data_IF_961842985445
#
_entry.id   IF_961842985445
#
_cell.length_a   1.000
_cell.length_b   1.000
_cell.length_c   1.000
_cell.angle_alpha   90.00
_cell.angle_beta   90.00
_cell.angle_gamma   90.00
#
_symmetry.space_group_name_H-M   'P 1'
#
loop_
_entity.id
_entity.type
_entity.pdbx_description
1 polymer ?
#
# COMPACT_ATOMS: atom_id res chain seq x y z
N UNK A 1 -7.76 2.29 20.29
CA UNK A 1 -6.42 2.48 21.53
C UNK A 1 -4.75 2.28 20.58
N UNK A 2 -4.79 0.54 20.10
CA UNK A 2 -3.47 0.70 19.95
C UNK A 2 -2.77 0.99 18.38
N UNK A 3 -3.47 2.00 17.89
CA UNK A 3 -2.99 2.38 16.49
C UNK A 3 -2.28 3.71 17.01
N UNK A 4 -2.86 4.17 18.02
CA UNK A 4 -2.56 5.82 18.29
C UNK A 4 -1.47 5.68 19.49
N UNK A 5 -0.97 4.42 20.43
CA UNK A 5 -0.16 3.85 21.05
C UNK A 5 1.29 3.48 20.18
N UNK A 6 1.26 2.83 19.26
CA UNK A 6 1.59 2.49 17.81
C UNK A 6 2.65 3.57 17.06
N UNK A 7 1.42 4.83 16.99
CA UNK A 7 1.75 5.84 16.09
C UNK A 7 1.60 6.82 16.75
N UNK A 8 2.08 7.63 17.73
CA UNK A 8 2.24 8.95 18.61
C UNK A 8 2.39 9.87 17.90
N UNK A 9 1.69 11.09 17.73
CA UNK A 9 1.98 12.17 16.98
C UNK A 9 3.10 12.27 17.58
N UNK A 10 4.35 13.08 16.42
CA UNK A 10 5.04 13.87 16.90
C UNK A 10 4.89 15.09 17.38
N UNK A 11 5.61 15.56 18.37
CA UNK A 11 5.76 16.90 19.37
C UNK A 11 7.16 17.08 18.44
N UNK A 12 6.31 18.26 18.32
CA UNK A 12 7.41 19.45 17.37
C UNK A 12 7.35 20.59 18.28
N UNK A 13 8.67 21.23 18.50
CA UNK A 13 8.63 22.48 19.37
C UNK A 13 9.00 23.97 18.12
N UNK A 14 7.85 24.18 17.70
CA UNK A 14 8.21 25.55 16.80
C UNK A 14 7.28 26.30 17.47
N UNK A 15 8.49 27.90 17.06
CA UNK A 15 7.54 29.21 17.78
C UNK A 15 6.24 29.14 16.96
N UNK A 16 5.52 29.95 17.90
CA UNK A 16 3.87 30.30 17.26
C UNK A 16 3.96 31.12 15.97
N UNK A 17 4.14 31.87 16.15
CA UNK A 17 4.83 32.87 14.64
C UNK A 17 5.11 32.47 13.61
N UNK A 18 6.21 31.20 13.60
CA UNK A 18 6.20 30.70 12.33
C UNK A 18 5.54 29.20 12.06
N UNK A 19 5.13 28.87 12.64
CA UNK A 19 4.03 27.51 12.63
C UNK A 19 2.87 28.41 12.45
N UNK A 20 2.26 29.69 12.80
CA UNK A 20 1.10 30.23 12.18
C UNK A 20 1.55 30.65 10.29
N UNK A 21 2.85 31.24 10.25
CA UNK A 21 2.89 31.09 9.06
C UNK A 21 3.45 30.31 8.25
N UNK A 22 3.64 29.05 8.38
CA UNK A 22 3.74 28.17 7.88
C UNK A 22 2.16 27.09 7.47
N UNK A 23 1.88 27.01 8.51
CA UNK A 23 0.32 27.21 8.32
C UNK A 23 -0.48 28.00 7.67
N UNK A 24 -0.65 29.25 7.34
CA UNK A 24 -1.31 30.18 6.16
C UNK A 24 -0.97 30.05 5.18
N UNK A 25 0.22 29.18 4.81
CA UNK A 25 1.12 28.90 3.08
C UNK A 25 0.50 27.77 3.03
N UNK A 26 0.27 26.45 3.75
CA UNK A 26 0.04 25.68 3.19
C UNK A 26 -1.90 25.64 3.51
N UNK A 27 -2.25 26.11 4.30
CA UNK A 27 -3.78 26.38 4.32
C UNK A 27 -4.44 27.16 2.99
N UNK A 28 -3.12 28.04 2.30
CA UNK A 28 -3.76 28.48 1.76
C UNK A 28 -4.47 28.10 0.19
N UNK A 29 -5.49 28.42 -0.29
CA UNK A 29 -6.37 28.69 -1.09
C UNK A 29 -6.49 27.38 -2.56
N UNK A 30 -7.22 27.01 -2.99
CA UNK A 30 -7.09 26.53 -4.21
C UNK A 30 -6.58 27.06 -5.55
N UNK A 31 -5.71 28.57 -5.14
CA UNK A 31 -5.17 29.24 -6.19
C UNK A 31 -3.94 29.56 -5.38
N UNK A 32 -3.26 28.71 -4.94
CA UNK A 32 -1.52 28.63 -4.73
C UNK A 32 -0.73 27.92 -5.44
N UNK A 33 0.09 28.25 -6.34
CA UNK A 33 1.22 27.87 -7.51
C UNK A 33 2.11 26.83 -6.36
N UNK A 34 2.21 26.40 -7.21
CA UNK A 34 3.27 25.03 -6.94
C UNK A 34 4.45 25.93 -6.64
N UNK A 35 5.59 26.47 -6.81
CA UNK A 35 6.20 27.11 -6.87
C UNK A 35 6.37 27.87 -5.01
N UNK A 36 5.26 28.66 -5.18
CA UNK A 36 5.14 29.06 -4.11
C UNK A 36 4.74 28.37 -2.91
N UNK A 37 4.29 26.85 -3.01
CA UNK A 37 4.48 25.62 -1.82
C UNK A 37 5.43 24.91 -1.74
N UNK A 38 6.01 25.21 -2.86
CA UNK A 38 7.40 24.56 -2.80
C UNK A 38 8.61 25.30 -2.07
N UNK A 39 8.56 26.48 -2.14
CA UNK A 39 9.02 27.29 -0.91
C UNK A 39 9.31 27.32 0.26
N UNK A 40 7.74 27.50 0.46
CA UNK A 40 7.18 26.97 1.81
C UNK A 40 7.79 25.60 2.55
N UNK A 41 7.78 24.85 1.73
CA UNK A 41 8.40 23.20 1.84
C UNK A 41 9.55 23.29 2.50
N UNK A 42 10.60 24.06 1.26
CA UNK A 42 12.11 24.54 1.69
C UNK A 42 12.17 24.95 2.86
N UNK A 43 11.51 26.35 3.28
CA UNK A 43 11.60 27.10 4.40
C UNK A 43 11.25 25.59 5.90
N UNK A 44 10.48 25.17 5.49
CA UNK A 44 10.52 23.77 6.94
C UNK A 44 11.69 22.69 7.02
N UNK A 45 11.98 22.87 5.61
CA UNK A 45 13.67 21.43 5.41
C UNK A 45 14.53 22.59 5.78
N UNK A 46 14.92 23.39 5.67
CA UNK A 46 15.98 24.53 6.73
C UNK A 46 15.49 24.93 7.64
N UNK A 47 14.62 24.62 8.44
CA UNK A 47 14.12 24.52 10.10
C UNK A 47 14.61 23.44 10.30
N UNK A 48 14.19 21.61 9.98
CA UNK A 48 14.42 20.72 10.05
C UNK A 48 16.04 20.39 10.34
N UNK A 49 16.87 20.83 9.09
CA UNK A 49 17.86 21.27 9.11
C UNK A 49 18.87 22.03 10.36
N UNK A 50 17.99 22.54 10.51
CA UNK A 50 18.88 23.51 11.81
C UNK A 50 18.53 22.45 13.17
N UNK A 51 18.16 21.35 12.86
CA UNK A 51 17.95 20.69 14.26
C UNK A 51 16.32 21.01 15.34
N UNK A 52 15.70 21.27 14.31
CA UNK A 52 14.48 21.49 15.04
C UNK A 52 13.62 19.91 14.23
N UNK A 53 12.53 20.00 14.94
CA UNK A 53 11.39 19.09 14.37
C UNK A 53 9.94 20.03 13.96
N UNK A 54 9.25 19.46 13.11
CA UNK A 54 8.47 20.41 12.39
C UNK A 54 6.75 19.68 13.32
N UNK A 55 6.14 19.96 13.57
CA UNK A 55 5.10 19.86 14.75
C UNK A 55 3.86 19.15 13.71
N UNK A 56 3.07 18.18 14.00
CA UNK A 56 2.38 17.15 13.24
C UNK A 56 1.53 18.06 12.58
N UNK A 57 1.11 18.93 13.14
CA UNK A 57 -0.09 19.91 12.05
C UNK A 57 0.27 20.32 11.05
N UNK A 58 1.79 20.60 10.96
CA UNK A 58 2.59 21.46 9.41
C UNK A 58 3.14 20.13 8.57
N UNK A 59 2.96 18.51 8.95
CA UNK A 59 4.01 17.72 8.44
C UNK A 59 2.91 16.99 7.86
N UNK A 60 1.57 17.03 8.26
CA UNK A 60 -0.17 16.69 7.58
C UNK A 60 -0.17 17.89 6.99
N UNK A 61 -0.12 18.99 6.32
CA UNK A 61 -0.22 19.81 5.58
C UNK A 61 0.77 19.55 4.29
N UNK A 62 1.92 18.90 4.37
CA UNK A 62 3.11 18.92 3.48
C UNK A 62 2.85 17.87 3.28
N UNK A 63 2.47 16.85 3.52
CA UNK A 63 2.47 15.10 2.65
C UNK A 63 0.99 15.73 1.84
N UNK A 64 -0.34 16.11 2.45
CA UNK A 64 -1.39 16.53 1.52
C UNK A 64 -0.62 17.21 0.29
N UNK A 65 -0.28 18.42 0.34
CA UNK A 65 0.26 18.95 -0.51
C UNK A 65 0.97 17.94 -1.68
N UNK A 66 1.93 17.44 -1.30
CA UNK A 66 2.31 16.06 -2.34
C UNK A 66 1.24 15.50 -2.66
N UNK A 67 0.24 15.03 -2.35
CA UNK A 67 -1.04 14.45 -3.34
C UNK A 67 -1.20 15.38 -4.66
N UNK A 68 -1.40 16.58 -4.32
CA UNK A 68 -1.76 17.82 -5.12
C UNK A 68 -0.92 18.03 -6.10
N UNK A 69 0.00 18.25 -5.45
CA UNK A 69 1.45 18.91 -6.33
C UNK A 69 2.23 17.45 -5.93
N UNK A 70 2.26 16.37 -7.11
CA UNK A 70 3.89 15.01 -7.35
C UNK A 70 4.86 16.17 -7.21
N UNK A 71 5.63 17.10 -7.76
CA UNK A 71 6.62 17.69 -8.06
C UNK A 71 7.48 17.91 -6.14
N UNK A 72 6.48 17.76 -5.08
CA UNK A 72 6.48 17.72 -4.13
C UNK A 72 7.60 16.55 -3.38
N UNK A 73 7.28 15.17 -4.19
CA UNK A 73 7.03 14.14 -3.31
C UNK A 73 8.90 13.84 -3.39
N UNK A 74 9.88 14.44 -4.06
CA UNK A 74 11.18 14.69 -3.45
C UNK A 74 11.90 15.35 -2.37
N UNK A 75 10.92 16.38 -1.84
CA UNK A 75 11.22 16.52 -0.71
C UNK A 75 10.74 16.18 0.33
N UNK A 76 9.61 15.33 0.55
CA UNK A 76 9.08 14.40 1.46
C UNK A 76 10.02 13.68 1.63
N UNK A 77 10.44 13.00 0.90
CA UNK A 77 11.70 11.86 0.92
C UNK A 77 12.55 12.66 1.46
N UNK A 78 13.32 13.81 1.72
CA UNK A 78 14.64 14.44 2.67
C UNK A 78 13.74 14.37 3.48
N UNK A 79 12.73 14.90 4.00
CA UNK A 79 11.62 15.18 5.53
C UNK A 79 11.85 13.67 5.77
N UNK A 80 11.57 13.04 5.14
CA UNK A 80 11.43 11.37 5.93
C UNK A 80 12.70 10.86 6.41
N UNK A 81 14.19 11.40 6.19
CA UNK A 81 15.36 11.01 6.68
C UNK A 81 15.33 11.17 7.82
N UNK A 82 14.57 12.76 8.57
CA UNK A 82 14.94 13.03 9.67
C UNK A 82 14.07 12.81 10.64
N UNK A 83 13.05 12.26 10.23
CA UNK A 83 12.37 11.40 10.98
C UNK A 83 12.67 9.80 11.58
N UNK A 84 12.83 9.73 13.14
CA UNK A 84 13.49 8.08 13.41
C UNK A 84 12.09 7.30 13.49
N UNK A 85 10.62 7.67 12.72
CA UNK A 85 9.61 6.86 13.25
C UNK A 85 9.11 6.92 12.10
N UNK A 86 8.13 6.18 11.28
CA UNK A 86 6.83 6.03 10.57
C UNK A 86 4.96 6.84 11.25
N UNK A 87 5.82 7.37 12.56
CA UNK A 87 4.48 8.21 13.39
C UNK A 87 4.11 8.99 12.62
N UNK A 88 4.96 10.08 11.92
CA UNK A 88 4.36 11.22 11.34
C UNK A 88 3.43 10.67 10.29
N UNK A 89 3.98 9.85 9.08
CA UNK A 89 3.49 9.01 8.15
C UNK A 89 1.96 9.01 8.07
N UNK A 90 1.83 8.02 9.35
CA UNK A 90 0.34 7.21 10.13
C UNK A 90 -0.51 8.17 9.99
N UNK A 91 -0.24 9.18 11.19
CA UNK A 91 -1.27 10.33 11.52
C UNK A 91 -1.13 11.41 10.48
N UNK A 92 -0.40 11.70 9.14
CA UNK A 92 -0.52 12.59 8.27
C UNK A 92 -1.71 12.09 6.86
N UNK A 93 -1.83 10.62 6.98
CA UNK A 93 -2.48 9.99 6.29
C UNK A 93 -3.85 10.09 6.68
N UNK A 94 -4.35 9.39 7.77
CA UNK A 94 -5.41 9.91 8.63
C UNK A 94 -6.09 11.29 8.12
N UNK A 95 -5.05 12.19 8.43
CA UNK A 95 -5.91 13.69 8.58
C UNK A 95 -5.61 13.89 6.90
N UNK A 96 -5.18 13.30 5.98
CA UNK A 96 -5.27 13.86 4.65
C UNK A 96 -6.42 12.78 4.21
N UNK A 97 -6.56 12.16 4.46
CA UNK A 97 -7.76 11.08 4.27
C UNK A 97 -9.16 11.82 4.96
N UNK A 98 -9.32 12.21 6.55
CA UNK A 98 -10.58 12.61 6.95
C UNK A 98 -10.94 14.22 6.28
N UNK A 99 -9.36 14.95 5.48
CA UNK A 99 -9.59 16.00 5.28
C UNK A 99 -10.09 16.28 3.99
N UNK A 100 -9.91 15.52 3.25
CA UNK A 100 -9.65 15.36 1.65
C UNK A 100 -9.86 14.45 0.60
N UNK A 101 -10.85 13.77 1.07
CA UNK A 101 -10.80 11.81 1.14
C UNK A 101 -10.15 11.75 -0.73
N UNK A 102 -11.56 12.66 -1.46
CA UNK A 102 -11.51 12.58 -2.84
C UNK A 102 -9.99 12.99 -3.08
N UNK A 103 -9.18 13.25 -2.74
CA UNK A 103 -7.96 13.78 -3.29
C UNK A 103 -6.91 12.34 -3.29
N UNK A 104 -7.07 12.16 -2.03
CA UNK A 104 -5.98 10.57 -1.42
C UNK A 104 -6.87 9.56 -3.00
N UNK A 105 -7.89 9.39 -2.63
CA UNK A 105 -8.84 8.23 -3.48
C UNK A 105 -8.22 8.64 -4.82
N UNK A 106 -8.42 9.49 -5.48
CA UNK A 106 -8.34 9.56 -6.53
C UNK A 106 -6.31 9.36 -7.43
N UNK A 107 -5.64 9.96 -6.17
CA UNK A 107 -4.31 9.66 -6.40
C UNK A 107 -3.74 8.55 -6.45
N UNK A 108 -4.84 7.38 -5.36
CA UNK A 108 -4.38 6.23 -5.59
C UNK A 108 -4.98 5.01 -6.93
N UNK A 109 -6.13 6.01 -7.06
CA UNK A 109 -6.60 5.24 -8.37
C UNK A 109 -5.51 5.49 -9.41
N UNK A 110 -5.08 6.91 -9.38
CA UNK A 110 -4.08 7.11 -10.65
C UNK A 110 -2.90 6.78 -10.42
N UNK A 111 -2.24 5.99 -9.36
CA UNK A 111 -0.83 5.47 -8.90
C UNK A 111 -0.31 6.73 -9.09
N UNK A 112 -0.52 8.03 -8.54
CA UNK A 112 0.50 9.43 -8.59
C UNK A 112 1.49 9.04 -7.86
N UNK A 113 2.50 9.79 -8.31
CA UNK A 113 3.90 9.63 -8.02
C UNK A 113 4.19 9.19 -6.27
N UNK A 114 3.16 10.19 -5.51
CA UNK A 114 3.30 9.77 -3.80
C UNK A 114 3.13 8.26 -3.40
N UNK A 115 2.74 7.86 -3.98
CA UNK A 115 2.61 5.93 -3.63
C UNK A 115 3.69 5.38 -4.14
N UNK A 116 4.62 6.15 -4.64
CA UNK A 116 6.11 5.37 -4.82
C UNK A 116 6.99 5.45 -3.82
N UNK A 117 6.99 6.74 -2.95
CA UNK A 117 7.14 7.25 -1.35
C UNK A 117 6.74 6.40 -0.21
N UNK A 118 5.09 6.14 -0.42
CA UNK A 118 4.41 5.55 0.53
C UNK A 118 4.51 3.86 0.50
N UNK A 119 4.57 3.73 -0.36
CA UNK A 119 4.18 2.33 -0.53
C UNK A 119 5.57 1.35 0.02
N UNK A 120 6.39 1.99 -0.16
CA UNK A 120 8.09 1.43 0.25
C UNK A 120 8.19 1.46 1.66
N UNK A 121 7.40 2.53 2.21
CA UNK A 121 7.17 2.88 3.85
C UNK A 121 6.12 1.78 4.59
N UNK A 122 5.39 2.04 3.99
CA UNK A 122 4.49 0.33 4.63
C UNK A 122 4.65 -1.06 4.45
N UNK A 123 5.95 -1.40 3.31
CA UNK A 123 6.33 -2.84 2.87
C UNK A 123 7.49 -2.99 4.46
N UNK A 124 8.30 -1.72 4.59
CA UNK A 124 9.33 -1.65 5.72
C UNK A 124 8.43 -1.91 6.64
N UNK A 125 7.75 -0.69 7.11
CA UNK A 125 6.75 -1.29 8.31
C UNK A 125 6.61 -2.59 8.64
N UNK A 126 5.43 -3.50 7.73
CA UNK A 126 5.62 -4.57 7.31
C UNK A 126 5.84 -5.65 7.54
N UNK A 127 7.35 -5.88 6.93
CA UNK A 127 8.63 -6.84 7.62
C UNK A 127 8.90 -6.56 8.74
N UNK A 128 8.99 -5.26 9.27
CA UNK A 128 9.64 -5.36 10.63
C UNK A 128 8.61 -5.80 11.75
N UNK A 129 7.65 -6.22 11.70
CA UNK A 129 6.16 -6.44 11.95
C UNK A 129 5.75 -8.02 11.82
N UNK A 130 6.27 -8.58 10.82
CA UNK A 130 5.80 -10.14 10.46
C UNK A 130 5.81 -11.08 11.22
N UNK A 131 6.62 -10.94 12.42
CA UNK A 131 6.86 -11.85 13.31
C UNK A 131 5.56 -11.84 14.38
N UNK A 132 4.94 -10.90 13.96
CA UNK A 132 3.46 -10.94 14.78
C UNK A 132 2.42 -11.60 14.18
N UNK A 133 2.44 -11.72 12.95
CA UNK A 133 1.21 -12.55 12.36
C UNK A 133 1.25 -13.90 12.75
N UNK A 134 2.14 -14.50 13.74
CA UNK A 134 1.14 -16.15 14.07
C UNK A 134 -0.24 -15.97 15.33
N UNK A 135 -0.18 -14.98 15.22
CA UNK A 135 -1.98 -14.30 16.00
C UNK A 135 -2.83 -13.56 14.87
N UNK A 136 -4.00 -13.57 15.68
CA UNK A 136 -4.95 -13.17 14.29
C UNK A 136 -5.32 -11.97 15.06
N UNK A 137 -5.74 -11.23 13.94
CA UNK A 137 -5.31 -9.09 13.52
C UNK A 137 -5.53 -8.54 14.61
N UNK A 138 -6.65 -9.06 15.42
CA UNK A 138 -7.03 -8.16 16.91
C UNK A 138 -6.10 -8.37 18.21
N UNK A 139 -5.41 -9.26 18.05
CA UNK A 139 -4.38 -9.85 19.28
C UNK A 139 -2.67 -9.33 18.69
N UNK A 140 -2.79 -8.35 17.51
CA UNK A 140 -1.58 -7.91 17.19
C UNK A 140 -0.92 -6.54 18.47
N UNK A 141 0.45 -6.63 18.85
CA UNK A 141 0.75 -5.93 20.14
C UNK A 141 0.92 -4.47 19.44
N UNK A 142 1.00 -4.12 18.27
CA UNK A 142 1.35 -3.59 17.32
C UNK A 142 0.46 -3.14 16.06
N UNK A 143 -0.17 -1.92 15.62
CA UNK A 143 -0.43 -1.94 14.56
C UNK A 143 0.21 -1.51 13.73
N UNK A 144 -0.23 -2.03 11.86
CA UNK A 144 0.85 -1.65 10.85
C UNK A 144 0.42 -0.06 10.21
N UNK A 145 1.65 -0.01 9.86
CA UNK A 145 1.62 1.53 9.37
C UNK A 145 0.51 2.19 8.30
N UNK A 146 0.03 1.19 6.90
CA UNK A 146 -0.96 1.03 6.31
C UNK A 146 -2.32 0.80 6.75
N UNK A 147 -2.31 0.45 8.08
CA UNK A 147 -3.51 0.76 8.83
C UNK A 147 -4.17 2.27 8.39
N UNK A 148 -3.41 2.79 8.63
CA UNK A 148 -3.46 4.55 8.60
C UNK A 148 -4.68 4.63 7.53
N UNK A 149 -4.62 3.84 6.37
CA UNK A 149 -5.27 4.05 5.41
C UNK A 149 -6.83 3.42 5.11
N UNK A 150 -6.67 2.45 6.15
CA UNK A 150 -8.43 1.80 6.17
C UNK A 150 -9.08 2.27 7.20
N UNK A 151 -8.33 2.73 8.12
CA UNK A 151 -8.88 3.56 9.23
C UNK A 151 -9.37 5.09 8.95
N UNK A 152 -8.76 5.61 7.43
CA UNK A 152 -9.14 6.97 7.13
C UNK A 152 -10.04 6.66 5.73
N UNK A 153 -10.37 5.17 5.45
CA UNK A 153 -11.25 5.08 4.86
C UNK A 153 -12.52 5.09 5.16
N UNK A 154 -13.44 6.02 4.36
CA UNK A 154 -14.99 6.61 4.75
C UNK A 154 -14.90 7.24 6.00
N UNK A 155 -14.11 7.97 6.17
CA UNK A 155 -14.04 8.62 7.48
C UNK A 155 -15.85 8.91 7.47
N UNK A 156 -16.91 9.62 6.67
CA UNK A 156 -17.90 10.37 6.86
C UNK A 156 -18.85 9.08 7.10
N UNK A 157 -18.77 7.49 7.07
CA UNK A 157 -19.58 6.81 7.54
C UNK A 157 -19.21 5.89 9.01
N UNK A 158 -17.95 6.21 9.49
CA UNK A 158 -17.11 5.20 10.57
C UNK A 158 -18.31 5.30 11.48
N UNK A 159 -19.04 6.02 11.93
CA UNK A 159 -19.53 6.02 13.17
C UNK A 159 -20.28 3.93 13.52
N UNK A 160 -20.34 3.70 12.73
CA UNK A 160 -21.34 2.08 12.98
C UNK A 160 -20.52 0.70 12.26
N UNK A 161 -19.32 0.71 11.23
CA UNK A 161 -18.79 0.47 10.29
C UNK A 161 -17.54 -0.46 11.09
N UNK A 162 -17.54 -1.87 10.85
CA UNK A 162 -16.15 -2.47 11.92
C UNK A 162 -15.07 -2.02 10.53
N UNK A 163 -14.04 -3.02 11.27
CA UNK A 163 -12.37 -2.47 10.27
C UNK A 163 -12.55 -3.43 9.61
N UNK A 164 -13.22 -4.45 9.78
CA UNK A 164 -13.07 -5.92 8.32
C UNK A 164 -14.73 -4.88 6.79
N UNK A 165 -15.21 -4.30 7.93
CA UNK A 165 -15.94 -3.75 6.55
C UNK A 165 -15.26 -2.82 6.11
N UNK A 166 -14.17 -1.96 6.64
CA UNK A 166 -13.63 -0.84 5.67
C UNK A 166 -12.49 -1.32 5.15
N UNK A 167 -11.76 -2.74 5.46
CA UNK A 167 -11.07 -3.35 4.13
C UNK A 167 -11.77 -3.58 3.17
N UNK A 168 -12.53 -4.55 3.47
CA UNK A 168 -13.72 -4.66 2.04
C UNK A 168 -14.08 -3.94 1.12
N UNK A 169 -14.43 -2.29 1.93
CA UNK A 169 -14.64 -1.41 0.93
C UNK A 169 -13.36 -1.06 0.06
N UNK A 170 -11.93 -0.59 0.99
CA UNK A 170 -10.82 -0.74 0.43
C UNK A 170 -10.67 -2.10 -0.18
N UNK A 171 -10.63 -2.77 -0.60
CA UNK A 171 -10.36 -3.83 -1.47
C UNK A 171 -11.42 -3.92 -2.61
N UNK A 172 -12.25 -3.95 -2.49
CA UNK A 172 -13.98 -3.20 -3.52
C UNK A 172 -13.14 -1.93 -4.50
N UNK A 173 -12.47 -1.08 -4.03
CA UNK A 173 -12.07 0.19 -4.62
C UNK A 173 -10.93 -0.37 -5.04
N UNK A 174 -9.89 -0.76 -5.00
CA UNK A 174 -9.12 -1.45 -5.19
C UNK A 174 -9.12 -2.16 -6.57
N UNK A 175 -10.44 -3.06 -6.65
CA UNK A 175 -10.85 -4.06 -7.74
C UNK A 175 -11.26 -2.65 -8.70
N UNK A 176 -11.97 -1.88 -8.35
CA UNK A 176 -12.47 -1.19 -9.33
C UNK A 176 -11.47 -0.29 -10.17
N UNK A 177 -10.04 -0.24 -9.68
CA UNK A 177 -9.11 0.41 -10.10
C UNK A 177 -8.11 -0.46 -10.99
N UNK A 178 -7.92 -1.20 -11.76
CA UNK A 178 -7.32 -2.85 -12.35
C UNK A 178 -6.07 -1.92 -12.73
N UNK A 179 -5.73 -0.73 -13.30
CA UNK A 179 -4.82 0.20 -14.00
C UNK A 179 -3.90 0.62 -13.03
N UNK A 180 -4.12 0.75 -11.85
CA UNK A 180 -3.42 0.95 -10.80
C UNK A 180 -2.42 0.23 -10.18
N UNK A 181 -1.30 0.66 -10.27
CA UNK A 181 -0.52 -0.05 -9.30
C UNK A 181 0.00 -0.25 -8.07
N UNK A 182 -0.09 1.54 -7.87
CA UNK A 182 -0.53 1.40 -6.06
C UNK A 182 -1.01 0.78 -5.57
N UNK A 183 -2.72 0.55 -6.10
CA UNK A 183 -3.99 -0.07 -5.99
C UNK A 183 -3.87 -1.85 -5.33
N UNK A 184 -2.81 -2.01 -6.48
CA UNK A 184 -2.29 -3.76 -6.49
C UNK A 184 -1.07 -3.97 -5.73
N UNK A 185 -0.44 -2.74 -5.46
CA UNK A 185 0.04 -2.56 -3.70
C UNK A 185 0.17 -3.17 -3.06
N UNK A 186 -1.15 -2.20 -2.61
CA UNK A 186 -1.67 -2.19 -0.60
C UNK A 186 -2.99 -3.49 -1.19
N UNK A 187 -3.33 -3.91 -1.90
CA UNK A 187 -3.81 -5.31 -2.29
C UNK A 187 -3.25 -5.97 -1.72
N UNK A 188 -1.61 -6.25 -1.96
CA UNK A 188 -1.25 -7.59 -1.36
C UNK A 188 -0.57 -6.97 -0.37
N UNK A 189 -0.31 -5.92 0.10
CA UNK A 189 -0.03 -5.54 1.47
C UNK A 189 -1.09 -6.13 2.62
N UNK A 190 -2.39 -5.97 2.15
CA UNK A 190 -3.27 -6.33 3.20
C UNK A 190 -3.35 -7.73 2.85
N UNK A 191 -3.34 -8.49 2.10
CA UNK A 191 -3.52 -9.53 1.45
C UNK A 191 -2.19 -10.36 2.37
N UNK A 192 -1.25 -10.01 2.56
CA UNK A 192 -0.59 -10.88 3.55
C UNK A 192 -0.70 -10.56 4.94
N UNK A 193 -1.99 -10.47 5.64
CA UNK A 193 -2.32 -9.45 6.54
C UNK A 193 -3.83 -10.76 6.82
N UNK A 194 -5.13 -10.36 6.11
CA UNK A 194 -5.95 -10.53 6.06
C UNK A 194 -6.50 -11.04 4.89
N UNK A 195 -5.96 -12.28 4.44
CA UNK A 195 -5.84 -13.59 3.13
C UNK A 195 -7.41 -13.58 2.98
N UNK A 196 -8.27 -14.19 4.45
CA UNK A 196 -9.33 -14.42 4.27
C UNK A 196 -10.29 -13.45 3.72
N UNK A 197 -10.03 -12.19 3.72
CA UNK A 197 -11.13 -11.26 3.98
C UNK A 197 -10.87 -10.78 2.40
N UNK A 198 -9.41 -10.53 1.65
CA UNK A 198 -9.34 -10.61 0.27
C UNK A 198 -9.52 -11.46 -0.84
N UNK A 199 -9.80 -12.94 -0.20
CA UNK A 199 -10.12 -13.89 -1.27
C UNK A 199 -11.51 -13.67 -0.92
N UNK A 200 -12.12 -13.72 -0.36
CA UNK A 200 -13.52 -13.87 0.19
C UNK A 200 -14.73 -12.71 -0.39
N UNK A 201 -14.27 -11.66 -0.52
CA UNK A 201 -14.80 -10.35 -1.31
C UNK A 201 -14.44 -9.99 -2.73
N UNK A 202 -12.95 -9.94 -2.56
CA UNK A 202 -11.96 -9.48 -3.99
C UNK A 202 -12.54 -10.91 -5.06
N UNK A 203 -14.02 -10.89 -5.71
CA UNK A 203 -14.10 -11.75 -6.83
C UNK A 203 -13.40 -11.07 -7.84
N UNK A 204 -12.60 -11.75 -8.42
CA UNK A 204 -11.62 -10.88 -9.91
C UNK A 204 -9.91 -10.47 -10.05
N UNK A 205 -9.33 -10.83 -8.63
CA UNK A 205 -8.27 -10.45 -8.45
C UNK A 205 -7.10 -11.28 -7.96
N UNK A 206 -7.79 -12.49 -8.05
CA UNK A 206 -6.49 -13.48 -7.65
C UNK A 206 -5.50 -13.30 -8.18
N UNK A 207 -5.59 -13.02 -9.71
CA UNK A 207 -4.57 -12.92 -10.81
C UNK A 207 -3.65 -11.71 -9.96
N UNK A 208 -4.23 -10.57 -9.10
CA UNK A 208 -3.23 -9.45 -9.59
C UNK A 208 -2.76 -9.55 -7.85
N UNK A 209 -2.69 -10.64 -6.58
CA UNK A 209 -2.38 -11.15 -5.66
C UNK A 209 -1.00 -11.82 -6.40
N UNK A 210 -0.19 -11.37 -5.51
CA UNK A 210 1.26 -11.58 -5.79
C UNK A 210 1.86 -13.42 -5.59
N UNK A 211 2.81 -14.08 -5.87
CA UNK A 211 3.31 -15.56 -5.62
C UNK A 211 3.22 -15.99 -4.42
N UNK A 212 3.83 -14.82 -3.26
CA UNK A 212 3.82 -15.28 -1.96
C UNK A 212 2.64 -15.35 -1.25
N UNK A 213 1.68 -14.54 -1.34
CA UNK A 213 0.67 -13.65 -1.08
C UNK A 213 -0.86 -15.64 -1.48
N UNK A 214 -0.19 -15.46 -2.47
CA UNK A 214 -1.18 -16.70 -3.32
C UNK A 214 -0.53 -18.03 -2.56
N UNK A 215 0.53 -18.50 -2.26
CA UNK A 215 1.01 -19.23 -1.62
C UNK A 215 0.47 -19.31 -0.18
N UNK A 216 0.68 -18.27 0.25
CA UNK A 216 -0.05 -18.28 2.14
C UNK A 216 -1.60 -17.99 2.10
N UNK A 217 -2.56 -18.18 0.68
CA UNK A 217 -3.68 -18.50 0.48
C UNK A 217 -3.87 -20.16 0.74
N UNK A 218 -3.18 -20.64 -0.28
CA UNK A 218 -3.27 -22.05 -0.56
C UNK A 218 -2.78 -22.38 0.69
N UNK A 219 -1.36 -22.27 1.29
CA UNK A 219 -0.97 -23.51 2.25
C UNK A 219 -1.71 -23.08 3.90
N UNK A 220 -2.56 -21.98 3.89
CA UNK A 220 -4.00 -21.45 4.91
C UNK A 220 -5.27 -22.43 4.46
N UNK A 221 -5.33 -23.22 3.26
CA UNK A 221 -6.41 -23.97 2.57
C UNK A 221 -7.72 -22.92 2.46
N UNK A 222 -7.50 -21.11 2.59
CA UNK A 222 -8.55 -20.37 2.36
C UNK A 222 -9.00 -20.70 1.07
N UNK A 223 -8.45 -21.36 0.37
CA UNK A 223 -8.84 -21.90 -1.39
C UNK A 223 -9.19 -23.43 -1.00
N UNK A 224 -10.88 -23.39 -1.33
CA UNK A 224 -11.30 -24.75 -1.66
C UNK A 224 -11.49 -25.04 -2.80
N UNK A 225 -10.73 -25.96 -3.66
CA UNK A 225 -10.60 -25.79 -5.44
C UNK A 225 -12.16 -25.79 -5.78
N UNK A 226 -12.43 -24.60 -6.37
CA UNK A 226 -13.02 -24.11 -7.21
C UNK A 226 -12.85 -22.96 -8.03
N UNK A 227 -13.21 -22.46 -8.80
CA UNK A 227 -12.58 -21.11 -9.94
C UNK A 227 -11.94 -19.62 -9.13
N UNK A 228 -10.78 -19.90 -9.53
CA UNK A 228 -9.80 -18.89 -8.86
C UNK A 228 -10.67 -17.81 -9.63
N UNK A 229 -11.04 -17.23 -9.33
CA UNK A 229 -11.90 -15.77 -10.18
C UNK A 229 -10.62 -14.15 -10.49
N UNK A 230 -10.47 -14.40 -11.90
CA UNK A 230 -9.35 -13.57 -12.12
C UNK A 230 -8.90 -14.06 -13.56
N UNK A 231 -7.84 -13.18 -14.24
CA UNK A 231 -6.94 -14.01 -15.37
C UNK A 231 -6.18 -15.32 -15.08
N UNK A 232 -7.24 -16.29 -15.87
CA UNK A 232 -6.70 -17.70 -16.24
C UNK A 232 -5.08 -17.83 -16.28
N UNK A 233 -4.77 -17.61 -17.51
CA UNK A 233 -3.20 -17.47 -17.72
C UNK A 233 -2.47 -16.78 -17.23
N UNK A 234 -2.82 -15.72 -16.55
CA UNK A 234 -2.13 -14.92 -15.16
C UNK A 234 -1.69 -15.89 -13.98
N UNK A 235 -3.01 -16.35 -13.35
CA UNK A 235 -2.49 -17.28 -12.89
C UNK A 235 -2.43 -18.58 -12.64
N UNK A 236 -2.37 -19.37 -13.97
CA UNK A 236 -1.60 -20.37 -13.90
C UNK A 236 0.28 -20.10 -13.83
N UNK A 237 0.37 -18.98 -14.54
CA UNK A 237 1.58 -18.56 -14.55
C UNK A 237 2.15 -18.51 -13.26
N UNK A 238 1.25 -17.60 -12.41
CA UNK A 238 1.77 -17.77 -10.96
C UNK A 238 2.06 -18.83 -10.03
N UNK A 239 1.48 -19.75 -10.55
CA UNK A 239 1.14 -20.79 -9.60
C UNK A 239 2.14 -21.97 -9.77
N UNK A 240 3.14 -21.95 -10.79
CA UNK A 240 3.64 -22.78 -11.22
C UNK A 240 5.04 -22.79 -10.17
N UNK A 241 5.41 -21.63 -9.84
CA UNK A 241 6.16 -21.77 -8.28
C UNK A 241 5.86 -22.30 -7.36
N UNK A 242 4.28 -22.80 -6.71
CA UNK A 242 4.19 -23.05 -5.48
C UNK A 242 2.93 -24.23 -6.21
N UNK A 243 2.08 -24.85 -7.14
CA UNK A 243 1.69 -25.82 -7.56
C UNK A 243 1.50 -26.06 -9.01
N UNK A 244 2.54 -26.77 -9.34
CA UNK A 244 2.45 -27.11 -10.99
C UNK A 244 1.29 -27.88 -10.93
N UNK A 245 0.74 -28.97 -10.92
CA UNK A 245 -0.17 -29.44 -11.24
C UNK A 245 -1.82 -28.34 -11.19
N UNK A 246 -2.13 -27.52 -10.47
CA UNK A 246 -2.98 -27.12 -9.84
C UNK A 246 -2.64 -25.57 -10.86
N UNK A 247 -1.35 -25.07 -11.45
CA UNK A 247 -1.20 -24.56 -12.49
C UNK A 247 -1.49 -25.11 -13.57
N UNK A 248 -1.59 -26.27 -14.47
CA UNK A 248 -2.13 -27.05 -15.84
C UNK A 248 -3.45 -27.00 -15.35
N UNK A 249 -4.46 -27.49 -14.57
CA UNK A 249 -5.25 -27.51 -13.82
C UNK A 249 -6.16 -26.19 -14.42
N UNK A 250 -5.62 -25.26 -14.07
CA UNK A 250 -5.76 -23.90 -14.34
C UNK A 250 -6.05 -23.90 -15.90
N UNK A 251 -4.22 -23.78 -16.52
CA UNK A 251 -4.41 -23.30 -17.85
C UNK A 251 -5.56 -23.90 -18.90
N UNK A 252 -5.69 -25.79 -18.71
CA UNK A 252 -7.00 -26.29 -19.35
C UNK A 252 -8.42 -25.79 -19.37
N UNK A 253 -8.21 -24.96 -18.96
CA UNK A 253 -9.42 -24.05 -18.67
C UNK A 253 -9.61 -22.97 -20.01
N UNK A 254 -8.07 -22.38 -20.36
CA UNK A 254 -8.22 -21.46 -21.35
C UNK A 254 -8.03 -21.63 -23.16
N UNK A 255 -8.07 -21.11 -24.03
CA UNK A 255 -7.98 -21.17 -25.17
C UNK A 255 -7.05 -21.55 -25.78
N UNK A 256 -6.75 -22.43 -27.29
CA UNK A 256 -5.35 -23.10 -27.48
C UNK A 256 -4.34 -22.25 -27.49
N UNK A 257 -4.17 -21.18 -27.95
CA UNK A 257 -2.71 -20.26 -28.03
C UNK A 257 -2.44 -19.67 -26.58
N UNK A 258 -3.06 -19.30 -25.54
CA UNK A 258 -3.22 -19.52 -24.25
C UNK A 258 -2.25 -20.70 -23.73
N UNK A 259 -2.66 -22.13 -24.23
CA UNK A 259 -2.07 -23.59 -23.38
C UNK A 259 -0.71 -23.32 -23.97
N UNK A 260 -1.06 -22.85 -25.43
CA UNK A 260 0.50 -23.02 -26.44
C UNK A 260 1.91 -22.44 -25.57
N UNK A 261 1.64 -21.14 -25.11
CA UNK A 261 2.09 -20.27 -24.85
C UNK A 261 2.93 -20.35 -23.00
N UNK A 262 1.95 -21.17 -22.72
CA UNK A 262 1.96 -21.03 -21.46
C UNK A 262 2.84 -22.68 -21.25
N UNK A 263 2.51 -23.73 -22.45
CA UNK A 263 3.58 -24.90 -22.40
C UNK A 263 4.87 -24.33 -22.92
N UNK A 264 5.07 -23.35 -23.84
CA UNK A 264 6.41 -23.29 -23.86
C UNK A 264 7.21 -22.62 -22.90
N UNK A 265 6.75 -21.53 -22.04
CA UNK A 265 6.58 -21.28 -20.62
C UNK A 265 7.59 -22.24 -19.46
N UNK A 266 6.68 -23.14 -19.62
CA UNK A 266 6.79 -24.45 -18.83
C UNK A 266 8.37 -24.57 -19.32
N UNK A 267 9.18 -25.00 -20.54
CA UNK A 267 10.11 -25.63 -20.82
C UNK A 267 11.06 -24.61 -20.04
N UNK A 268 11.17 -23.87 -19.55
CA UNK A 268 11.92 -23.10 -19.10
C UNK A 268 11.67 -22.69 -17.28
N UNK A 269 11.13 -23.47 -17.55
CA UNK A 269 10.89 -23.37 -15.32
C UNK A 269 11.72 -25.10 -14.99
N UNK A 270 12.80 -24.18 -14.16
CA UNK A 270 13.66 -24.91 -13.39
C UNK A 270 12.83 -25.54 -11.60
N UNK A 271 12.59 -26.97 -12.14
CA UNK A 271 11.44 -27.57 -10.47
C UNK A 271 12.34 -27.05 -9.15
N UNK A 272 13.56 -27.80 -9.63
CA UNK A 272 14.25 -28.04 -8.21
C UNK A 272 15.19 -26.52 -7.68
N UNK A 273 15.14 -24.98 -8.45
CA UNK A 273 15.43 -24.15 -8.40
C UNK A 273 14.37 -23.24 -8.12
N UNK A 274 13.18 -23.59 -8.37
CA UNK A 274 11.72 -23.01 -8.32
C UNK A 274 11.73 -21.73 -9.00
N UNK A 275 12.93 -21.26 -10.23
CA UNK A 275 12.71 -20.38 -11.11
C UNK A 275 12.74 -20.36 -12.08
N UNK A 276 12.62 -19.10 -13.21
CA UNK A 276 12.82 -19.32 -14.75
C UNK A 276 14.01 -19.50 -14.86
N UNK A 277 14.64 -20.05 -15.80
CA UNK A 277 15.81 -19.75 -16.37
C UNK A 277 16.32 -20.64 -17.66
N UNK A 278 17.89 -20.43 -18.11
CA UNK A 278 18.20 -21.40 -19.14
C UNK A 278 17.89 -22.85 -18.00
N UNK A 279 17.78 -23.66 -18.84
CA UNK A 279 18.15 -25.27 -18.11
C UNK A 279 19.71 -25.30 -18.70
N UNK A 280 20.56 -25.06 -17.71
CA UNK A 280 21.98 -25.53 -17.74
C UNK A 280 22.05 -26.56 -17.16
N UNK A 281 21.48 -27.46 -18.16
CA UNK A 281 21.59 -29.08 -18.26
C UNK A 281 23.35 -29.29 -18.37
N UNK A 282 24.14 -29.41 -17.94
CA UNK A 282 25.51 -30.20 -18.28
C UNK A 282 25.35 -30.87 -19.59
N UNK A 283 26.51 -30.33 -20.14
CA UNK A 283 27.31 -31.39 -21.26
C UNK A 283 27.39 -32.90 -20.43
#
# INVERSE_FOLDING_TARGET
MRAMETFPKEEGMMDESLQTFLNSIIEGHDDFDAPTLQNSINFGRTYFELGNKLPQTVINKILRCAFRFPTLVPQLVLYSRYYKSNNWIFNALIKSLSSDFSLVQDSLAKSEPIWSFLIPKFEEDFKSKISNLDKDFYDYPTAFLFESVIFGWDYIKAAHVSFEDLVVEFVNFCNLNPNSNACRSMLNLICSIMPKLVIGKASNVADWISVPNLRLILQQGLYQKGELPGNQVSLAVKMIPIDIDLAKEIIEQCDKDSKEAFNALLTHYNPDQGTFGPNYDEN
#
